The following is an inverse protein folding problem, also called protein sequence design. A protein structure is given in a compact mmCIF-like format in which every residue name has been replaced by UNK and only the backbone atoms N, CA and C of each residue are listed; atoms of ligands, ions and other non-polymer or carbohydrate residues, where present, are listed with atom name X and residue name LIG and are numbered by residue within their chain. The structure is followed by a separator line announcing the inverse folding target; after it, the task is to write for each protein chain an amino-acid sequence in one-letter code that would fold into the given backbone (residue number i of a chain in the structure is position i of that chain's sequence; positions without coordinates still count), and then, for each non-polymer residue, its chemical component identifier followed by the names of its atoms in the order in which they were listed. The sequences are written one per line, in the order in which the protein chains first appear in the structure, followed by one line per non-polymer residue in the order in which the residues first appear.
data_IF_102169024771
#
_entry.id   IF_102169024771
#
_cell.length_a   1.000
_cell.length_b   1.000
_cell.length_c   1.000
_cell.angle_alpha   90.00
_cell.angle_beta   90.00
_cell.angle_gamma   90.00
#
_symmetry.space_group_name_H-M   'P 1'
#
loop_
_entity.id
_entity.type
_entity.pdbx_description
1 polymer ?
#
# COMPACT_ATOMS: atom_id res chain seq x y z
N UNK A 1 -38.92 -23.91 7.14
CA UNK A 1 -37.98 -24.43 6.66
C UNK A 1 -37.46 -23.10 6.86
N UNK A 2 -36.64 -22.92 8.06
CA UNK A 2 -36.01 -21.81 8.20
C UNK A 2 -34.52 -22.27 9.03
N UNK A 3 -33.51 -22.57 7.89
CA UNK A 3 -31.95 -22.65 8.45
C UNK A 3 -31.55 -21.57 8.70
N UNK A 4 -31.61 -20.82 9.34
CA UNK A 4 -30.67 -19.85 9.98
C UNK A 4 -29.15 -20.48 10.96
N UNK A 5 -28.39 -20.54 10.26
CA UNK A 5 -26.79 -20.85 10.74
C UNK A 5 -25.70 -20.49 9.89
N UNK A 6 -24.73 -19.79 10.45
CA UNK A 6 -23.69 -18.65 10.97
C UNK A 6 -23.31 -18.19 11.61
N UNK A 7 -23.02 -18.42 12.74
CA UNK A 7 -22.66 -16.85 13.91
C UNK A 7 -20.82 -17.44 13.62
N UNK A 8 -20.16 -16.10 13.84
CA UNK A 8 -18.96 -15.77 14.31
C UNK A 8 -17.67 -17.00 14.45
N UNK A 9 -16.81 -16.78 13.64
CA UNK A 9 -15.27 -16.63 13.86
C UNK A 9 -14.72 -16.04 13.01
N UNK A 10 -14.39 -14.75 13.17
CA UNK A 10 -13.42 -13.83 12.71
C UNK A 10 -12.77 -12.87 14.44
N UNK A 11 -13.04 -13.28 15.14
CA UNK A 11 -11.95 -12.82 16.77
C UNK A 11 -11.65 -13.57 17.34
N UNK A 12 -10.06 -13.98 16.91
CA UNK A 12 -9.06 -14.03 18.19
C UNK A 12 -7.60 -14.36 17.78
N UNK A 13 -6.77 -13.93 18.34
CA UNK A 13 -5.41 -14.52 18.28
C UNK A 13 -4.67 -14.04 17.23
N UNK A 14 -3.83 -12.54 17.00
CA UNK A 14 -2.67 -12.14 17.04
C UNK A 14 -1.28 -12.81 16.10
N UNK A 15 -2.07 -13.44 15.22
CA UNK A 15 -1.53 -13.74 14.00
C UNK A 15 -1.83 -13.09 12.86
N UNK A 16 -1.04 -12.21 11.81
CA UNK A 16 -1.54 -11.40 10.80
C UNK A 16 -2.12 -12.25 9.63
N UNK A 17 -3.37 -12.79 9.94
CA UNK A 17 -4.04 -13.64 8.99
C UNK A 17 -4.65 -12.59 7.18
N UNK A 18 -3.98 -12.66 6.65
CA UNK A 18 -3.99 -11.88 5.50
C UNK A 18 -4.95 -12.67 4.66
N UNK A 19 -6.62 -12.68 4.74
CA UNK A 19 -7.80 -13.52 4.51
C UNK A 19 -7.97 -13.18 3.17
N UNK A 20 -7.76 -14.00 2.33
CA UNK A 20 -8.46 -14.50 1.08
C UNK A 20 -8.95 -15.69 0.45
N UNK A 21 -10.08 -16.21 0.58
CA UNK A 21 -10.22 -17.50 -0.27
C UNK A 21 -9.54 -18.78 0.75
N UNK A 22 -10.47 -20.12 0.24
CA UNK A 22 -10.12 -21.30 0.99
C UNK A 22 -8.66 -21.69 -0.30
N UNK A 23 -7.46 -22.07 0.77
CA UNK A 23 -6.33 -22.23 -0.37
C UNK A 23 -4.91 -21.59 -1.22
N UNK A 24 -4.52 -21.14 -0.38
CA UNK A 24 -3.15 -20.60 -1.05
C UNK A 24 -2.71 -18.88 -0.69
N UNK A 25 -1.36 -18.72 -0.22
CA UNK A 25 -0.83 -17.94 0.21
C UNK A 25 -1.14 -16.62 1.76
N UNK A 26 -0.02 -17.25 2.51
CA UNK A 26 -0.20 -16.75 4.12
C UNK A 26 1.59 -16.22 3.82
N UNK A 27 1.87 -14.69 3.54
CA UNK A 27 2.98 -14.46 3.87
C UNK A 27 2.94 -13.84 5.47
N UNK A 28 3.91 -14.13 5.88
CA UNK A 28 4.55 -13.93 7.40
C UNK A 28 4.86 -12.26 7.51
N UNK A 29 5.02 -11.91 8.55
CA UNK A 29 5.92 -11.06 8.44
C UNK A 29 6.88 -10.45 8.19
N UNK A 30 7.65 -11.46 8.43
CA UNK A 30 9.15 -11.69 8.61
C UNK A 30 9.05 -11.84 6.34
N UNK A 31 8.10 -11.82 5.62
CA UNK A 31 8.69 -12.35 4.36
C UNK A 31 8.37 -10.52 3.79
N UNK A 32 7.43 -10.21 4.42
CA UNK A 32 7.22 -8.45 4.20
C UNK A 32 8.31 -7.99 3.55
N UNK A 33 8.14 -7.35 2.32
CA UNK A 33 8.97 -6.63 1.51
C UNK A 33 8.94 -5.05 1.53
N UNK A 34 9.70 -4.38 1.97
CA UNK A 34 9.99 -3.09 2.29
C UNK A 34 10.89 -2.35 1.10
N UNK A 35 9.94 -1.13 0.87
CA UNK A 35 10.93 -0.27 0.30
C UNK A 35 12.37 0.82 0.95
N UNK A 36 13.52 0.24 -0.16
CA UNK A 36 14.37 1.02 0.55
C UNK A 36 14.58 2.84 0.26
N UNK A 37 15.38 3.40 0.83
CA UNK A 37 15.67 4.86 0.99
C UNK A 37 16.08 4.93 -0.73
N UNK A 38 16.64 4.48 -1.19
CA UNK A 38 17.32 4.43 -2.77
C UNK A 38 16.51 4.53 -3.32
N UNK A 39 15.60 3.35 -3.30
CA UNK A 39 14.20 3.17 -4.51
C UNK A 39 13.39 4.16 -4.19
N UNK A 40 13.14 4.72 -2.87
CA UNK A 40 11.77 5.82 -3.13
C UNK A 40 11.94 7.44 -3.87
N UNK A 41 13.56 7.59 -3.57
CA UNK A 41 14.55 8.96 -3.78
C UNK A 41 14.53 8.12 -5.49
N UNK A 42 15.40 7.26 -6.11
CA UNK A 42 15.01 6.92 -7.39
C UNK A 42 13.71 7.35 -8.04
N UNK A 43 12.52 6.80 -7.44
CA UNK A 43 11.06 6.85 -7.83
C UNK A 43 10.70 8.68 -7.97
N UNK A 44 11.60 9.43 -7.02
CA UNK A 44 11.33 10.84 -7.17
C UNK A 44 12.20 11.87 -8.35
N UNK A 45 12.96 10.85 -8.59
CA UNK A 45 14.38 11.19 -9.60
C UNK A 45 13.16 10.85 -11.41
N UNK A 46 13.50 9.56 -10.95
CA UNK A 46 12.44 8.95 -12.56
C UNK A 46 11.27 10.00 -12.98
N UNK A 47 10.59 9.99 -11.68
CA UNK A 47 9.41 11.36 -11.87
C UNK A 47 9.50 12.43 -12.73
N UNK A 48 10.97 13.01 -12.49
CA UNK A 48 11.27 14.15 -12.75
C UNK A 48 11.62 14.95 -12.05
N UNK A 49 11.60 14.55 -10.70
CA UNK A 49 11.69 15.92 -9.33
C UNK A 49 12.91 16.26 -8.88
N UNK A 50 14.08 15.06 -9.53
CA UNK A 50 15.57 14.87 -9.31
C UNK A 50 15.98 14.32 -7.87
N UNK A 51 15.31 13.87 -7.58
CA UNK A 51 15.29 13.06 -5.87
C UNK A 51 15.74 13.85 -4.88
N UNK A 52 15.88 15.23 -4.65
CA UNK A 52 16.12 16.22 -3.67
C UNK A 52 15.19 16.48 -2.80
N UNK A 53 15.90 15.96 -1.69
CA UNK A 53 15.75 15.86 -0.39
C UNK A 53 15.22 17.07 0.15
N UNK A 54 14.38 17.97 1.00
CA UNK A 54 14.16 18.41 1.98
C UNK A 54 14.61 17.99 3.42
N UNK A 55 14.47 17.03 3.69
CA UNK A 55 14.85 16.36 5.23
C UNK A 55 14.95 14.66 4.94
N UNK A 56 16.33 14.72 5.49
CA UNK A 56 16.36 12.84 5.40
C UNK A 56 15.73 12.37 6.55
N UNK A 57 15.12 13.15 8.03
CA UNK A 57 15.00 12.31 9.00
C UNK A 57 13.20 11.99 8.97
N UNK A 58 12.54 12.60 7.38
CA UNK A 58 11.04 12.81 7.20
C UNK A 58 11.15 11.81 6.35
N UNK A 59 12.13 11.27 5.50
CA UNK A 59 11.86 10.34 4.75
C UNK A 59 12.11 8.88 5.46
N UNK A 60 13.33 8.83 6.48
CA UNK A 60 13.11 7.50 7.34
C UNK A 60 12.15 7.72 8.23
N UNK A 61 11.31 8.39 8.53
CA UNK A 61 10.06 8.78 9.43
C UNK A 61 8.69 7.75 8.36
N UNK A 62 8.96 8.55 7.15
CA UNK A 62 7.76 7.35 6.74
C UNK A 62 8.10 6.05 5.96
N UNK A 63 9.37 5.47 5.68
CA UNK A 63 10.18 4.44 5.64
C UNK A 63 9.48 3.38 6.43
N UNK A 64 9.91 4.06 7.93
CA UNK A 64 9.69 3.27 9.01
C UNK A 64 8.25 3.04 9.53
N UNK A 65 7.63 4.04 9.05
CA UNK A 65 5.64 4.02 9.37
C UNK A 65 5.40 2.35 8.77
N UNK A 66 5.42 1.66 7.98
CA UNK A 66 4.49 0.88 7.20
C UNK A 66 5.40 -0.14 8.61
N UNK A 67 6.27 -0.44 8.49
CA UNK A 67 6.94 -1.36 9.36
C UNK A 67 6.13 -1.80 10.44
N UNK A 68 6.83 -0.56 10.95
CA UNK A 68 5.88 0.08 12.39
C UNK A 68 4.15 -0.86 12.88
N UNK A 69 3.45 -0.33 12.00
CA UNK A 69 2.07 -0.65 11.64
C UNK A 69 2.08 -2.18 11.30
N UNK A 70 2.79 -2.68 10.54
CA UNK A 70 3.06 -4.27 10.65
C UNK A 70 3.35 -4.83 11.74
N UNK A 71 4.39 -4.81 12.38
CA UNK A 71 5.61 -5.39 13.41
C UNK A 71 4.58 -5.28 14.98
N UNK A 72 3.90 -3.59 15.42
CA UNK A 72 3.31 -3.70 16.25
C UNK A 72 1.76 -3.24 16.37
N UNK A 73 0.97 -2.57 15.36
CA UNK A 73 -0.50 -2.28 15.39
C UNK A 73 -1.20 -3.91 14.80
N UNK A 74 -0.34 -4.83 14.18
CA UNK A 74 -1.12 -6.01 13.43
C UNK A 74 -1.77 -5.34 11.82
N UNK A 75 -1.43 -4.30 11.20
CA UNK A 75 -1.66 -3.74 9.94
C UNK A 75 -1.47 -4.97 8.97
N UNK A 76 -2.55 -5.27 8.21
CA UNK A 76 -2.57 -5.93 6.80
C UNK A 76 -1.52 -5.15 5.68
N UNK A 77 -1.25 -5.71 4.64
CA UNK A 77 -0.20 -5.12 3.64
C UNK A 77 -1.04 -3.77 2.84
N UNK A 78 -2.00 -3.88 2.79
CA UNK A 78 -2.89 -2.59 2.19
C UNK A 78 -3.05 -1.28 2.77
N UNK A 79 -3.13 -1.68 4.83
CA UNK A 79 -2.91 -0.73 5.73
C UNK A 79 -1.62 -0.35 6.04
N UNK A 80 -0.25 -0.86 5.60
CA UNK A 80 0.67 -0.41 5.51
C UNK A 80 1.06 0.32 4.34
N UNK A 81 1.14 -0.09 2.94
CA UNK A 81 0.54 0.47 2.03
C UNK A 81 0.28 2.12 2.34
N UNK A 82 -1.02 2.05 2.40
CA UNK A 82 -1.67 3.28 2.75
C UNK A 82 -0.72 4.07 3.76
N UNK A 83 -0.26 3.83 5.00
CA UNK A 83 0.30 4.38 5.50
C UNK A 83 2.03 4.75 5.29
N UNK A 84 2.46 4.09 4.59
CA UNK A 84 3.62 4.58 2.86
C UNK A 84 2.62 5.41 2.37
N UNK A 85 2.14 5.81 1.62
CA UNK A 85 1.22 7.40 0.78
C UNK A 85 0.90 7.89 1.94
N UNK A 86 0.52 7.90 2.60
CA UNK A 86 0.36 9.30 3.62
C UNK A 86 0.76 10.11 4.31
N UNK A 87 2.48 9.03 4.69
CA UNK A 87 3.64 9.40 5.82
C UNK A 87 4.33 10.65 4.62
N UNK A 88 4.56 9.52 3.33
CA UNK A 88 5.54 9.97 1.89
C UNK A 88 4.81 11.38 1.53
N UNK A 89 3.49 11.61 1.67
CA UNK A 89 2.84 12.71 0.82
C UNK A 89 2.17 13.55 2.00
N UNK A 90 2.59 13.65 3.27
CA UNK A 90 1.63 14.52 4.60
C UNK A 90 3.67 15.09 5.08
N UNK A 91 4.38 14.15 5.02
CA UNK A 91 5.86 14.52 5.94
C UNK A 91 6.34 15.15 4.86
N UNK A 92 6.26 15.50 3.52
CA UNK A 92 7.47 16.27 2.60
C UNK A 92 8.43 15.70 2.77
N UNK A 93 9.22 14.64 2.43
CA UNK A 93 10.52 14.40 2.60
C UNK A 93 11.22 14.73 1.75
N UNK A 94 10.43 15.16 0.24
CA UNK A 94 11.21 16.19 -1.01
C UNK A 94 11.42 17.00 -1.48
N UNK A 95 11.66 18.15 -2.02
CA UNK A 95 11.66 19.68 -2.51
C UNK A 95 10.30 19.48 -3.33
N UNK A 96 10.04 18.32 -4.07
CA UNK A 96 8.75 18.55 -5.01
C UNK A 96 8.55 17.04 -5.23
N UNK A 97 7.15 16.77 -5.97
CA UNK A 97 6.60 15.89 -6.15
C UNK A 97 6.18 14.94 -5.29
N UNK A 98 6.33 15.16 -3.70
CA UNK A 98 5.70 14.39 -3.05
C UNK A 98 4.54 13.22 -2.85
N UNK A 99 3.29 13.73 -3.28
CA UNK A 99 2.57 13.47 -3.38
C UNK A 99 2.68 12.40 -4.50
N UNK A 100 3.09 12.32 -5.66
CA UNK A 100 3.49 11.45 -6.95
C UNK A 100 4.16 10.48 -6.52
N UNK A 101 5.55 11.17 -5.69
CA UNK A 101 6.41 9.72 -5.07
C UNK A 101 5.20 8.84 -4.42
N UNK A 102 4.73 9.22 -3.52
CA UNK A 102 4.21 9.02 -2.73
C UNK A 102 3.21 7.87 -3.43
N UNK A 103 1.99 8.06 -4.52
CA UNK A 103 1.53 7.14 -5.43
C UNK A 103 2.45 5.99 -5.52
N UNK A 104 3.64 6.10 -6.49
CA UNK A 104 4.22 5.33 -7.12
C UNK A 104 4.84 4.38 -6.30
N UNK A 105 5.35 5.19 -4.72
CA UNK A 105 5.89 4.24 -3.88
C UNK A 105 4.87 3.12 -2.90
N UNK A 106 3.75 4.10 -2.97
CA UNK A 106 2.73 3.13 -2.68
C UNK A 106 2.19 1.45 -3.33
N UNK A 107 2.09 1.83 -4.65
CA UNK A 107 1.82 1.17 -5.73
C UNK A 107 2.80 -0.06 -5.85
N UNK A 108 4.22 0.01 -5.87
CA UNK A 108 5.51 -0.22 -5.83
C UNK A 108 6.10 -1.37 -4.80
N UNK A 109 5.34 -0.96 -3.31
CA UNK A 109 5.37 -1.65 -1.92
C UNK A 109 4.40 -2.79 -2.03
N UNK A 110 3.16 -2.41 -2.66
CA UNK A 110 1.71 -3.66 -3.23
C UNK A 110 2.35 -4.40 -4.09
N UNK A 111 3.24 -4.07 -5.21
CA UNK A 111 3.59 -4.99 -6.67
C UNK A 111 4.61 -6.03 -5.94
N UNK A 112 5.67 -5.26 -4.92
CA UNK A 112 6.91 -6.29 -4.56
C UNK A 112 6.50 -7.58 -3.60
N UNK A 113 5.05 -7.01 -3.06
CA UNK A 113 4.52 -8.17 -2.20
C UNK A 113 3.06 -8.88 -2.96
N UNK A 114 3.48 -8.37 -4.03
CA UNK A 114 2.57 -9.75 -4.93
C UNK A 114 0.66 -9.11 -5.01
N UNK A 115 0.57 -7.73 -4.74
CA UNK A 115 -0.67 -6.97 -4.80
C UNK A 115 -0.57 -5.79 -5.85
N UNK A 116 -1.98 -5.86 -6.71
CA UNK A 116 -1.83 -4.58 -7.52
C UNK A 116 -2.66 -3.54 -7.21
N UNK A 117 -2.82 -2.39 -7.66
CA UNK A 117 -4.04 -1.39 -8.09
C UNK A 117 -4.87 -1.96 -8.98
N UNK A 118 -6.47 -2.28 -9.00
CA UNK A 118 -7.31 -2.26 -10.11
C UNK A 118 -7.87 -1.39 -10.49
N UNK A 119 -7.72 -0.44 -11.79
CA UNK A 119 -8.84 0.51 -11.96
C UNK A 119 -10.01 -0.09 -12.93
N UNK A 120 -10.81 0.23 -13.19
CA UNK A 120 -12.38 0.00 -13.87
C UNK A 120 -12.21 0.44 -15.02
N UNK A 121 -11.55 1.61 -15.39
CA UNK A 121 -11.45 2.45 -16.41
C UNK A 121 -10.45 3.81 -16.20
N UNK A 122 -10.32 4.59 -16.73
CA UNK A 122 -9.41 5.43 -17.06
C UNK A 122 -9.75 6.68 -16.09
N UNK A 123 -11.21 6.92 -15.72
CA UNK A 123 -11.81 7.86 -14.78
C UNK A 123 -10.94 6.96 -13.77
N UNK A 124 -11.17 6.26 -13.10
CA UNK A 124 -10.96 5.48 -11.93
C UNK A 124 -9.46 5.23 -11.33
N UNK A 125 -9.02 4.97 -12.39
CA UNK A 125 -7.01 5.47 -12.32
C UNK A 125 -6.95 7.06 -12.34
N UNK A 126 -7.31 7.47 -12.71
CA UNK A 126 -7.03 9.48 -12.15
C UNK A 126 -8.11 9.64 -10.75
N UNK A 127 -8.76 8.94 -10.58
CA UNK A 127 -9.57 8.93 -8.96
C UNK A 127 -8.56 9.03 -7.75
N UNK A 128 -7.30 7.90 -7.97
CA UNK A 128 -5.86 7.62 -7.48
C UNK A 128 -5.56 8.89 -6.62
N UNK A 129 -5.15 9.68 -7.93
CA UNK A 129 -4.78 11.31 -7.92
C UNK A 129 -5.15 12.25 -6.86
N UNK A 130 -6.55 11.89 -7.23
CA UNK A 130 -7.40 13.16 -6.36
C UNK A 130 -7.80 12.01 -4.96
N UNK A 131 -8.08 11.04 -4.46
CA UNK A 131 -7.70 10.56 -3.43
C UNK A 131 -6.37 11.42 -2.58
N UNK A 132 -5.52 10.75 -2.86
CA UNK A 132 -4.54 11.08 -2.51
C UNK A 132 -4.08 12.69 -1.96
N UNK A 133 -4.77 13.37 -2.85
CA UNK A 133 -5.20 14.97 -3.07
C UNK A 133 -6.08 15.33 -1.66
N UNK A 134 -6.99 15.05 -1.64
CA UNK A 134 -8.23 14.93 -0.55
C UNK A 134 -7.41 14.21 0.78
N UNK A 135 -7.13 12.95 0.60
CA UNK A 135 -6.08 13.05 2.08
C UNK A 135 -4.90 13.80 2.63
N UNK A 136 -3.98 14.71 1.51
CA UNK A 136 -3.29 15.45 2.32
C UNK A 136 -3.99 16.51 2.25
N UNK A 137 -5.54 17.26 1.68
CA UNK A 137 -5.59 18.30 1.94
C UNK A 137 -6.97 18.58 3.52
N UNK A 138 -7.76 16.99 3.22
CA UNK A 138 -8.53 16.63 4.54
C UNK A 138 -7.92 16.14 5.62
N UNK A 139 -7.11 15.63 5.51
CA UNK A 139 -6.39 14.42 6.66
C UNK A 139 -7.41 13.02 6.67
N UNK A 140 -8.15 12.93 5.48
CA UNK A 140 -9.32 11.80 6.21
C UNK A 140 -8.77 10.23 5.48
N UNK A 141 -7.47 10.06 6.28
CA UNK A 141 -7.37 8.53 6.04
C UNK A 141 -8.54 7.47 6.14
N UNK A 142 -9.45 7.54 6.80
CA UNK A 142 -10.62 6.59 6.71
C UNK A 142 -10.88 6.22 5.33
N UNK A 143 -11.19 8.11 5.24
CA UNK A 143 -12.10 7.55 3.20
C UNK A 143 -10.93 7.10 1.97
N UNK A 144 -9.50 7.90 2.58
CA UNK A 144 -9.03 7.29 1.61
C UNK A 144 -8.36 5.16 1.86
N UNK A 145 -8.93 5.03 2.89
CA UNK A 145 -8.31 3.27 3.46
C UNK A 145 -10.05 2.86 2.50
N UNK A 146 -11.20 3.41 2.44
CA UNK A 146 -12.17 2.81 1.84
C UNK A 146 -12.32 2.92 0.47
N UNK A 147 -11.82 3.52 -0.05
CA UNK A 147 -11.41 3.78 -1.32
C UNK A 147 -10.04 2.75 -1.89
N UNK A 148 -9.20 2.96 -1.04
CA UNK A 148 -8.24 1.95 -1.66
C UNK A 148 -8.03 0.59 -1.27
N UNK A 149 -8.64 0.08 -0.23
CA UNK A 149 -9.00 -1.43 -0.06
C UNK A 149 -9.72 -2.06 -0.93
N UNK A 150 -10.64 -1.59 -1.46
CA UNK A 150 -11.53 -1.73 -3.06
C UNK A 150 -11.06 -1.94 -4.34
N UNK A 151 -9.49 -1.50 -4.47
CA UNK A 151 -8.98 -1.43 -5.70
C UNK A 151 -8.11 -2.30 -5.48
N UNK A 152 -7.95 -2.95 -4.34
CA UNK A 152 -6.33 -3.90 -4.50
C UNK A 152 -6.34 -5.52 -5.08
N UNK A 153 -5.73 -6.01 -5.33
CA UNK A 153 -6.31 -7.12 -5.79
C UNK A 153 -5.08 -8.43 -5.37
N UNK A 154 -4.90 -9.08 -5.43
CA UNK A 154 -3.50 -10.14 -5.35
C UNK A 154 -3.39 -10.82 -6.67
N UNK A 155 -2.28 -10.93 -6.94
CA UNK A 155 -1.50 -11.34 -8.05
C UNK A 155 -1.42 -12.44 -8.34
N UNK A 156 -2.41 -13.13 -8.74
CA UNK A 156 -2.55 -14.28 -8.86
C UNK A 156 -1.45 -14.47 -10.33
N UNK A 157 -0.31 -15.03 -9.62
CA UNK A 157 0.83 -15.58 -10.92
C UNK A 157 0.50 -16.52 -11.87
N UNK A 158 0.14 -16.44 -13.60
CA UNK A 158 0.04 -17.17 -14.23
C UNK A 158 1.39 -17.18 -14.94
N UNK A 159 2.34 -18.56 -14.56
CA UNK A 159 3.41 -19.07 -15.66
C UNK A 159 2.71 -18.85 -16.57
N UNK A 160 3.43 -17.88 -17.69
CA UNK A 160 3.44 -18.41 -19.05
C UNK A 160 4.60 -19.21 -19.42
N UNK A 161 4.10 -20.54 -19.14
CA UNK A 161 5.27 -21.27 -20.03
C UNK A 161 5.72 -21.01 -20.99
N UNK A 162 6.79 -20.66 -21.31
CA UNK A 162 7.97 -20.18 -22.12
C UNK A 162 8.23 -21.85 -23.27
N UNK A 163 6.73 -22.18 -23.43
CA UNK A 163 7.11 -23.31 -24.64
C UNK A 163 6.91 -22.43 -25.95
N UNK A 164 7.84 -22.38 -26.59
CA UNK A 164 7.94 -21.81 -28.00
C UNK A 164 9.39 -21.79 -28.80
#
# INVERSE_FOLDING_TARGET
MLTTQQTNKAKECGNILLRCGREGWQKTLDDVQYLTRVTVIEINRLLGYGGALRDDNLLESALAAPKNAGYYEGADLVTQAATLIERLALNHPFIDGNKRTALIAGSTFLFINSFYVVYKDEMDEAAYGIEIELLVAKKDFRRFMQWFEAHIQPYEGGYVDEEG
#
